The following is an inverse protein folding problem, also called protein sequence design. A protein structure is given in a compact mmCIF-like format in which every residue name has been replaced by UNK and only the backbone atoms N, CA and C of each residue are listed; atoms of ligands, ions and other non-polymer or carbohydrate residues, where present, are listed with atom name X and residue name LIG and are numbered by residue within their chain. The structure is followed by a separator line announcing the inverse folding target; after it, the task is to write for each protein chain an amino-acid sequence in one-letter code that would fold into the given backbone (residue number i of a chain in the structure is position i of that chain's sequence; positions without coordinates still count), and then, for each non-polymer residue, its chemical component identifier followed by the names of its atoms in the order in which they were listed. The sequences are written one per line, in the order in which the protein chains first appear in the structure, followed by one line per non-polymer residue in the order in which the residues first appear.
data_IF_686685872460
#
_entry.id   IF_686685872460
#
_cell.length_a   1.000
_cell.length_b   1.000
_cell.length_c   1.000
_cell.angle_alpha   90.00
_cell.angle_beta   90.00
_cell.angle_gamma   90.00
#
_symmetry.space_group_name_H-M   'P 1'
#
loop_
_entity.id
_entity.type
_entity.pdbx_description
1 polymer ?
#
# COMPACT_ATOMS: atom_id res chain seq x y z
N UNK A 1 -6.61 -19.61 5.38
CA UNK A 1 -7.20 -18.25 6.71
C UNK A 1 -6.62 -17.25 6.21
N UNK A 2 -7.10 -15.82 6.55
CA UNK A 2 -6.77 -14.31 6.28
C UNK A 2 -5.38 -14.49 7.31
N UNK A 3 -4.25 -13.96 7.01
CA UNK A 3 -3.25 -13.90 7.82
C UNK A 3 -3.11 -12.55 7.84
N UNK A 4 -2.48 -11.89 8.99
CA UNK A 4 -2.05 -11.00 9.92
C UNK A 4 -0.36 -10.55 9.12
N UNK A 5 -0.26 -9.58 8.10
CA UNK A 5 0.99 -9.54 7.62
C UNK A 5 1.55 -7.77 8.27
N UNK A 6 2.52 -7.75 8.55
CA UNK A 6 3.32 -6.89 9.32
C UNK A 6 4.08 -6.06 8.84
N UNK A 7 3.98 -4.74 8.02
CA UNK A 7 5.43 -4.13 7.18
C UNK A 7 5.94 -3.39 7.86
N UNK A 8 7.34 -3.52 8.35
CA UNK A 8 8.24 -2.88 8.62
C UNK A 8 8.41 -1.54 7.22
N UNK A 9 8.07 -0.23 7.39
CA UNK A 9 8.22 0.51 7.01
C UNK A 9 9.53 1.76 7.42
N UNK A 10 10.74 1.20 7.21
CA UNK A 10 12.33 2.47 7.18
C UNK A 10 12.03 3.40 6.61
N UNK A 11 11.75 4.56 7.33
CA UNK A 11 11.88 5.79 7.11
C UNK A 11 13.07 6.56 7.25
N UNK A 12 13.80 7.01 6.22
CA UNK A 12 15.36 7.13 6.67
C UNK A 12 15.30 8.92 7.98
N UNK A 13 15.85 8.78 8.62
CA UNK A 13 17.41 8.17 8.29
C UNK A 13 17.06 7.16 9.82
N UNK A 14 16.32 6.96 10.34
CA UNK A 14 16.35 6.23 11.45
C UNK A 14 14.74 5.62 12.46
N UNK A 15 13.86 6.28 11.30
CA UNK A 15 12.47 5.83 11.91
C UNK A 15 12.12 4.61 11.57
N UNK A 16 11.19 3.30 12.53
CA UNK A 16 10.47 2.41 11.41
C UNK A 16 9.13 2.43 11.65
N UNK A 17 8.85 2.76 10.87
CA UNK A 17 6.80 2.29 11.39
C UNK A 17 5.98 1.20 10.72
N UNK A 18 5.26 0.09 11.42
CA UNK A 18 5.10 -1.08 11.43
C UNK A 18 3.62 -0.81 11.04
N UNK A 19 3.34 -0.97 9.75
CA UNK A 19 1.83 -1.05 9.48
C UNK A 19 1.41 -2.58 9.31
N UNK A 20 0.35 -3.25 10.00
CA UNK A 20 -0.73 -4.20 10.01
C UNK A 20 -1.77 -4.62 9.48
N UNK A 21 -1.71 -5.47 8.51
CA UNK A 21 -2.82 -5.44 7.56
C UNK A 21 -3.02 -6.77 7.26
N UNK A 22 -4.19 -7.31 6.56
CA UNK A 22 -5.11 -8.42 6.01
C UNK A 22 -4.51 -9.12 5.10
N UNK A 23 -3.94 -10.22 5.08
CA UNK A 23 -3.70 -10.85 3.31
C UNK A 23 -4.54 -11.25 2.95
N UNK A 24 -5.27 -10.70 2.31
CA UNK A 24 -6.53 -11.00 1.28
C UNK A 24 -6.32 -12.00 0.11
N UNK A 25 -5.30 -11.50 -0.71
CA UNK A 25 -4.45 -12.78 -1.89
C UNK A 25 -3.19 -12.75 -1.80
N UNK A 26 -2.29 -14.16 -1.91
CA UNK A 26 -1.02 -14.33 -1.63
C UNK A 26 -0.19 -14.75 -3.02
N UNK A 27 -0.85 -14.21 -3.79
CA UNK A 27 0.02 -14.76 -5.60
C UNK A 27 1.61 -14.46 -5.59
N UNK A 28 1.84 -15.08 -6.58
CA UNK A 28 3.58 -15.20 -6.57
C UNK A 28 3.80 -13.40 -7.54
N UNK A 29 2.89 -12.43 -7.86
CA UNK A 29 3.10 -11.54 -8.79
C UNK A 29 2.57 -10.53 -8.15
N UNK A 30 1.74 -10.35 -7.51
CA UNK A 30 1.00 -9.47 -6.16
C UNK A 30 0.50 -10.15 -4.94
N UNK A 31 0.89 -9.31 -3.76
CA UNK A 31 0.06 -9.70 -2.77
C UNK A 31 -0.87 -9.02 -2.61
N UNK A 32 -2.36 -8.72 -1.82
CA UNK A 32 -3.12 -8.17 -1.78
C UNK A 32 -3.35 -8.14 -0.54
N UNK A 33 -3.35 -7.03 0.25
CA UNK A 33 -3.40 -6.47 1.86
C UNK A 33 -4.73 -5.66 1.82
N UNK A 34 -5.32 -5.86 3.13
CA UNK A 34 -6.69 -4.82 3.54
C UNK A 34 -6.09 -3.96 4.66
N UNK A 35 -6.42 -3.40 4.78
CA UNK A 35 -6.18 -1.62 6.02
C UNK A 35 -7.38 -1.31 6.68
N UNK A 36 -8.08 -2.63 6.80
CA UNK A 36 -9.59 -1.58 7.67
C UNK A 36 -9.68 -0.44 8.49
N UNK A 37 -8.20 0.43 8.99
CA UNK A 37 -8.23 1.82 9.60
C UNK A 37 -6.82 1.59 9.68
N UNK A 38 -6.81 2.75 8.73
CA UNK A 38 -5.41 3.53 8.63
C UNK A 38 -4.37 4.44 9.57
N UNK A 39 -3.44 4.06 10.38
CA UNK A 39 -3.03 4.86 11.17
C UNK A 39 -2.46 6.09 10.93
N UNK A 40 -3.11 7.10 10.60
CA UNK A 40 -2.72 8.49 10.27
C UNK A 40 -3.23 9.47 11.27
N UNK A 41 -2.22 10.41 11.65
CA UNK A 41 -2.60 11.14 12.60
C UNK A 41 -3.69 12.44 12.07
N UNK A 42 -3.05 12.76 11.27
CA UNK A 42 -3.78 14.09 9.93
C UNK A 42 -4.49 13.64 8.37
N UNK A 43 -5.35 13.88 8.15
CA UNK A 43 -5.81 13.73 7.14
C UNK A 43 -4.38 13.93 5.81
N UNK A 44 -4.28 13.27 4.57
CA UNK A 44 -3.49 13.64 3.69
C UNK A 44 -4.60 14.23 2.64
N UNK A 45 -4.18 15.37 1.98
CA UNK A 45 -4.29 16.25 0.83
C UNK A 45 -3.61 16.15 0.11
N UNK A 46 -3.83 16.70 -1.38
CA UNK A 46 -3.46 16.68 -2.82
C UNK A 46 -4.60 18.00 -3.15
N UNK A 47 -3.69 19.23 -3.55
CA UNK A 47 -4.01 19.97 -4.10
C UNK A 47 -5.46 20.49 -3.36
N UNK A 48 -5.36 20.55 -1.71
CA UNK A 48 -6.34 20.89 -0.50
C UNK A 48 -7.43 20.25 -0.60
N UNK A 49 -7.12 19.04 -1.15
CA UNK A 49 -8.79 18.30 -1.13
C UNK A 49 -8.42 17.33 -0.55
N UNK A 50 -9.20 16.19 0.68
CA UNK A 50 -8.85 15.18 1.44
C UNK A 50 -8.40 14.37 0.21
N UNK A 51 -7.73 13.41 0.58
CA UNK A 51 -7.49 12.16 -0.33
C UNK A 51 -7.73 10.90 0.67
N UNK A 52 -7.23 10.89 2.08
CA UNK A 52 -7.07 9.53 2.74
C UNK A 52 -7.05 10.30 4.34
N UNK A 53 -8.60 9.80 5.24
CA UNK A 53 -9.08 10.30 6.52
C UNK A 53 -8.32 9.31 7.74
N UNK A 54 -7.60 10.27 8.85
CA UNK A 54 -7.47 9.14 9.66
C UNK A 54 -8.46 7.51 10.16
N UNK A 55 -8.17 6.63 9.98
CA UNK A 55 -8.87 5.35 9.84
C UNK A 55 -10.06 5.00 8.67
N UNK A 56 -9.48 5.94 7.81
CA UNK A 56 -10.10 5.08 6.25
C UNK A 56 -9.71 3.64 5.87
N UNK A 57 -10.57 2.91 5.39
CA UNK A 57 -9.93 1.81 4.83
C UNK A 57 -9.02 2.27 3.38
N UNK A 58 -8.52 1.02 3.68
CA UNK A 58 -7.27 1.15 1.97
C UNK A 58 -6.85 -0.19 1.23
N UNK A 59 -7.04 -0.54 0.11
CA UNK A 59 -6.57 -1.82 -0.29
C UNK A 59 -5.33 -1.51 -0.83
N UNK A 60 -4.37 -2.47 -0.28
CA UNK A 60 -3.12 -2.17 -0.62
C UNK A 60 -2.07 -3.39 -1.40
N UNK A 61 -1.63 -3.11 -2.79
CA UNK A 61 -0.69 -3.96 -3.73
C UNK A 61 0.60 -4.08 -3.61
N UNK A 62 1.60 -4.92 -3.46
CA UNK A 62 2.71 -5.11 -3.15
C UNK A 62 3.26 -6.19 -4.38
N UNK A 63 4.09 -5.21 -5.15
CA UNK A 63 4.21 -6.30 -6.19
C UNK A 63 5.96 -6.83 -5.58
N UNK A 64 6.39 -7.95 -5.58
CA UNK A 64 7.97 -8.45 -5.58
C UNK A 64 8.56 -8.19 -6.46
N UNK A 65 9.76 -7.07 -5.80
CA UNK A 65 10.84 -6.81 -6.89
C UNK A 65 10.19 -5.55 -7.29
N UNK A 66 9.43 -4.89 -7.59
CA UNK A 66 9.14 -3.30 -7.53
C UNK A 66 9.43 -1.99 -6.91
N UNK A 67 9.98 -1.06 -7.28
CA UNK A 67 10.11 -0.15 -5.84
C UNK A 67 8.83 1.22 -5.82
N UNK A 68 7.68 0.32 -5.88
CA UNK A 68 6.85 0.55 -5.26
C UNK A 68 5.63 0.18 -4.80
N UNK A 69 4.63 0.63 -3.92
CA UNK A 69 3.56 -0.26 -3.65
C UNK A 69 2.26 0.76 -4.38
N UNK A 70 0.79 -0.24 -3.95
CA UNK A 70 -0.02 1.00 -4.35
C UNK A 70 -1.38 0.68 -3.46
N UNK A 71 -1.73 2.09 -3.45
CA UNK A 71 -2.54 1.85 -2.35
C UNK A 71 -4.31 2.63 -2.90
N UNK A 72 -5.24 1.98 -2.98
CA UNK A 72 -6.54 2.31 -3.26
C UNK A 72 -6.79 3.26 -1.64
N UNK A 73 -6.99 4.31 -2.06
CA UNK A 73 -7.35 5.20 -1.41
C UNK A 73 -9.18 5.32 -0.88
N UNK A 74 -9.71 5.55 -0.20
CA UNK A 74 -11.12 6.07 0.01
C UNK A 74 -11.38 6.91 1.34
N UNK A 75 -12.28 7.39 1.56
CA UNK A 75 -12.44 8.14 2.77
C UNK A 75 -13.18 7.16 3.54
N UNK A 76 -13.58 7.83 4.96
CA UNK A 76 -13.49 6.95 6.04
C UNK A 76 -15.20 6.24 5.53
N UNK A 77 -16.14 6.88 4.84
CA UNK A 77 -17.43 6.17 4.19
C UNK A 77 -17.51 5.59 3.38
N UNK A 78 -15.82 5.57 3.09
CA UNK A 78 -15.61 4.03 1.91
C UNK A 78 -15.69 5.45 0.55
N UNK A 79 -15.75 6.21 0.42
CA UNK A 79 -15.78 6.98 -0.61
C UNK A 79 -14.50 6.98 -1.51
N UNK A 80 -13.85 5.98 -2.53
CA UNK A 80 -13.01 6.18 -3.43
C UNK A 80 -12.16 7.49 -3.72
N UNK A 81 -11.19 7.93 -3.88
CA UNK A 81 -10.49 9.16 -4.27
C UNK A 81 -9.78 8.86 -4.91
N UNK A 82 -8.92 8.03 -5.01
CA UNK A 82 -7.80 7.52 -6.28
C UNK A 82 -6.99 6.39 -5.90
N UNK A 83 -6.21 6.74 -6.84
CA UNK A 83 -4.99 5.68 -6.05
C UNK A 83 -3.64 6.28 -6.29
N UNK A 84 -2.77 5.72 -5.10
CA UNK A 84 -1.84 6.25 -4.39
C UNK A 84 -0.51 5.05 -4.50
N UNK A 85 0.74 5.37 -5.18
CA UNK A 85 1.96 4.78 -4.90
C UNK A 85 2.86 5.29 -4.17
N UNK A 86 3.64 4.86 -3.25
CA UNK A 86 4.63 4.70 -2.60
C UNK A 86 5.61 4.38 -3.51
N UNK A 87 7.03 5.38 -3.34
CA UNK A 87 8.18 5.12 -4.04
C UNK A 87 8.85 4.24 -2.80
N UNK A 88 9.54 3.20 -3.06
CA UNK A 88 9.97 2.35 -1.52
C UNK A 88 11.39 1.71 -2.61
N UNK A 89 11.60 0.59 -1.60
CA UNK A 89 12.45 -0.28 -1.95
C UNK A 89 12.27 -1.56 -2.11
N UNK A 90 12.62 -2.59 -3.25
CA UNK A 90 11.56 -3.93 -3.31
C UNK A 90 11.44 -4.20 -1.82
N UNK A 91 10.38 -4.51 -1.17
CA UNK A 91 10.15 -5.59 -0.48
C UNK A 91 10.51 -6.62 0.23
N UNK A 92 11.32 -6.84 0.92
CA UNK A 92 11.73 -8.58 1.48
C UNK A 92 10.34 -9.02 2.04
N UNK A 93 10.38 -10.00 1.28
CA UNK A 93 9.12 -10.92 1.66
C UNK A 93 9.76 -11.79 2.35
N UNK A 94 9.38 -12.02 3.82
CA UNK A 94 9.81 -12.99 4.36
C UNK A 94 8.96 -14.68 4.57
N UNK A 95 8.95 -15.43 4.83
CA UNK A 95 8.46 -16.83 4.88
C UNK A 95 6.94 -16.78 4.75
N UNK A 96 6.07 -17.09 4.41
CA UNK A 96 4.46 -16.94 4.07
C UNK A 96 3.86 -17.77 5.02
N UNK A 97 4.89 -19.08 5.83
CA UNK A 97 4.60 -19.63 7.14
C UNK A 97 4.59 -18.96 7.94
N UNK A 98 4.56 -18.11 7.88
CA UNK A 98 5.37 -16.96 9.87
C UNK A 98 3.64 -16.26 10.13
N UNK A 99 3.15 -16.51 11.55
CA UNK A 99 1.99 -15.63 11.84
C UNK A 99 2.70 -14.94 12.88
N UNK A 100 2.50 -13.61 12.52
CA UNK A 100 2.28 -12.62 11.46
C UNK A 100 3.25 -13.06 10.34
N UNK A 101 2.91 -13.20 9.22
CA UNK A 101 4.06 -12.38 8.41
C UNK A 101 4.96 -11.45 8.20
N UNK A 102 6.18 -11.55 8.05
CA UNK A 102 6.74 -10.39 8.30
C UNK A 102 7.25 -9.66 6.61
N UNK A 103 6.74 -8.19 6.82
CA UNK A 103 7.66 -7.90 5.49
C UNK A 103 8.27 -6.69 5.74
N UNK A 104 9.71 -6.03 4.82
CA UNK A 104 10.47 -4.85 5.47
C UNK A 104 10.26 -4.36 3.78
N UNK A 105 10.53 -3.42 4.03
CA UNK A 105 10.68 -2.08 3.19
C UNK A 105 11.83 -0.71 3.25
N UNK A 106 12.09 -0.16 2.30
CA UNK A 106 12.22 1.60 2.56
C UNK A 106 11.75 2.40 1.96
N UNK A 107 11.34 3.57 2.53
CA UNK A 107 10.47 4.72 1.84
C UNK A 107 11.26 5.18 1.34
N UNK A 108 11.33 6.46 -0.05
CA UNK A 108 12.06 6.31 -0.53
C UNK A 108 11.61 8.22 -0.71
N UNK A 109 10.88 8.43 0.35
CA UNK A 109 10.12 10.40 -0.11
C UNK A 109 9.12 10.09 -0.69
N UNK A 110 9.49 9.99 -2.48
CA UNK A 110 8.16 9.89 -3.60
C UNK A 110 7.20 9.28 -3.41
N UNK A 111 6.40 9.98 -3.42
CA UNK A 111 4.80 9.14 -4.26
C UNK A 111 4.24 9.48 -5.54
N UNK A 112 3.41 8.93 -6.08
CA UNK A 112 2.79 9.53 -7.58
C UNK A 112 1.14 9.05 -6.95
N UNK A 113 0.60 10.31 -7.42
CA UNK A 113 -1.21 10.43 -6.88
C UNK A 113 -1.82 10.63 -8.14
N UNK A 114 -2.49 9.71 -8.54
CA UNK A 114 -3.66 9.50 -9.67
C UNK A 114 -4.87 9.74 -8.76
N UNK A 115 -5.52 11.00 -8.84
CA UNK A 115 -6.84 11.60 -8.56
C UNK A 115 -8.07 10.21 -8.63
N UNK A 116 -9.59 9.90 -8.54
CA UNK A 116 -10.51 9.57 -8.96
C UNK A 116 -11.02 10.29 -10.26
N UNK A 117 -10.49 11.65 -10.85
CA UNK A 117 -10.60 12.24 -11.74
C UNK A 117 -9.82 12.03 -13.51
N UNK A 118 -8.70 11.13 -12.84
CA UNK A 118 -7.72 10.86 -13.79
C UNK A 118 -6.45 11.51 -13.42
N UNK A 119 -6.20 12.96 -12.63
CA UNK A 119 -5.30 13.91 -12.30
C UNK A 119 -3.90 13.11 -11.84
N UNK A 120 -2.78 13.18 -12.52
CA UNK A 120 -1.63 12.32 -11.77
C UNK A 120 -0.87 13.48 -11.21
N UNK A 121 -0.01 13.33 -9.96
CA UNK A 121 1.21 14.51 -9.46
C UNK A 121 1.89 13.27 -9.13
N UNK A 122 3.16 13.95 -8.75
CA UNK A 122 4.58 13.11 -7.73
C UNK A 122 4.24 14.38 -6.69
N UNK A 123 4.65 13.25 -5.59
CA UNK A 123 4.03 14.28 -4.26
C UNK A 123 5.74 13.96 -3.21
N UNK A 124 5.11 15.05 -2.58
CA UNK A 124 7.04 15.11 -1.37
C UNK A 124 8.13 15.42 -2.58
N UNK A 125 8.22 15.94 -3.47
CA UNK A 125 9.34 16.19 -3.97
C UNK A 125 10.46 17.34 -3.25
N UNK A 126 9.78 17.98 -2.45
CA UNK A 126 10.39 18.71 -1.39
C UNK A 126 10.89 17.71 -0.24
N UNK A 127 10.20 16.99 0.07
CA UNK A 127 10.52 16.10 1.19
C UNK A 127 12.04 14.75 0.42
N UNK A 128 11.96 14.38 -0.60
CA UNK A 128 12.86 13.70 -1.24
C UNK A 128 14.28 14.84 -1.45
N UNK A 129 14.19 16.06 -2.07
CA UNK A 129 15.30 16.74 -2.59
C UNK A 129 15.83 17.08 -0.95
N UNK A 130 15.09 17.47 -0.06
CA UNK A 130 15.57 17.80 1.52
C UNK A 130 16.68 16.89 2.08
N UNK A 131 16.00 15.62 1.93
CA UNK A 131 17.08 14.35 2.18
C UNK A 131 17.85 13.95 1.66
N UNK A 132 18.10 13.94 0.11
CA UNK A 132 19.16 13.83 -1.03
C UNK A 132 20.54 14.89 -0.48
N UNK A 133 19.95 15.97 -0.16
CA UNK A 133 20.70 17.16 -0.37
C UNK A 133 21.35 17.33 1.05
N UNK A 134 20.96 16.87 2.08
CA UNK A 134 21.30 16.47 3.54
C UNK A 134 22.58 14.97 3.53
N UNK A 135 22.20 14.24 2.52
CA UNK A 135 22.95 12.91 2.62
C UNK A 135 22.16 11.41 3.04
N UNK A 136 20.71 11.98 3.42
CA UNK A 136 20.28 11.50 4.60
C UNK A 136 19.97 9.92 3.50
N UNK A 137 18.97 10.52 2.30
CA UNK A 137 19.09 9.44 0.99
C UNK A 137 20.21 9.68 0.04
N UNK A 138 20.84 8.38 -0.29
CA UNK A 138 21.68 7.74 -0.48
C UNK A 138 21.67 7.97 -2.22
N UNK A 139 22.63 8.86 -3.17
CA UNK A 139 22.65 9.23 -4.45
C UNK A 139 21.61 7.84 -5.11
N UNK A 140 22.17 6.39 -5.19
CA UNK A 140 21.79 5.16 -5.76
C UNK A 140 20.20 5.49 -5.55
N UNK A 141 19.95 5.65 -3.86
CA UNK A 141 18.55 5.82 -3.98
C UNK A 141 17.73 6.49 -4.16
N UNK A 142 18.31 8.12 -4.00
CA UNK A 142 16.94 9.19 -4.89
C UNK A 142 17.37 9.03 -6.34
N UNK A 143 18.30 8.65 -7.27
CA UNK A 143 18.28 8.45 -8.72
C UNK A 143 17.11 7.62 -9.18
N UNK A 144 17.06 6.18 -8.07
CA UNK A 144 15.88 5.28 -8.96
C UNK A 144 15.17 5.27 -8.40
N UNK A 145 14.68 6.18 -7.04
CA UNK A 145 13.31 6.69 -6.82
C UNK A 145 12.63 7.58 -8.03
N UNK A 146 13.37 8.37 -8.44
CA UNK A 146 12.57 9.22 -9.14
C UNK A 146 12.73 9.22 -10.34
N UNK A 147 13.00 7.94 -11.06
CA UNK A 147 12.99 6.94 -12.32
C UNK A 147 11.80 6.59 -12.08
N UNK A 148 11.61 5.71 -10.77
CA UNK A 148 10.25 5.29 -11.17
C UNK A 148 9.07 5.85 -11.00
N UNK A 149 9.01 7.04 -10.33
CA UNK A 149 7.85 7.68 -9.92
C UNK A 149 7.62 8.40 -11.73
N UNK A 150 8.90 8.61 -11.99
CA UNK A 150 9.20 9.30 -13.59
C UNK A 150 8.60 8.27 -14.60
N UNK A 151 8.48 6.74 -14.34
CA UNK A 151 8.36 5.34 -15.01
C UNK A 151 6.61 5.66 -14.93
N UNK A 152 6.21 5.56 -13.59
CA UNK A 152 4.89 5.49 -13.10
C UNK A 152 3.97 6.22 -13.63
N UNK A 153 4.27 7.69 -13.55
CA UNK A 153 3.84 9.18 -14.55
C UNK A 153 3.59 8.40 -16.25
N UNK A 154 5.04 7.76 -16.67
CA UNK A 154 4.75 7.82 -17.91
C UNK A 154 3.70 6.68 -18.09
N UNK A 155 3.80 5.49 -17.50
CA UNK A 155 2.51 4.51 -17.31
C UNK A 155 1.51 4.80 -17.66
N UNK A 156 0.95 5.64 -16.56
CA UNK A 156 -0.26 6.53 -16.66
C UNK A 156 -0.67 6.89 -17.89
N UNK A 157 0.06 7.54 -18.32
CA UNK A 157 0.45 8.43 -19.82
C UNK A 157 -0.09 7.64 -20.94
N UNK A 158 0.33 6.48 -21.29
CA UNK A 158 0.56 5.07 -21.79
C UNK A 158 -0.67 4.49 -21.34
N UNK A 159 -1.64 4.18 -20.82
CA UNK A 159 -2.70 4.01 -20.19
C UNK A 159 -2.24 1.98 -19.60
N UNK A 160 -1.50 2.35 -19.29
CA UNK A 160 -0.67 0.95 -18.27
C UNK A 160 -0.39 0.98 -16.98
N UNK A 161 -0.85 2.02 -16.07
CA UNK A 161 -0.65 2.41 -14.53
C UNK A 161 -1.83 2.76 -14.50
N UNK A 162 -2.61 2.45 -13.42
CA UNK A 162 -2.06 1.62 -12.76
C UNK A 162 -2.73 -0.45 -13.56
N UNK A 163 -1.95 -1.50 -12.70
CA UNK A 163 -2.18 -2.72 -13.74
C UNK A 163 -3.53 -2.93 -13.14
N UNK A 164 -4.70 -3.62 -14.14
CA UNK A 164 -5.53 -4.34 -14.18
C UNK A 164 -6.14 -4.87 -12.78
N UNK A 165 -5.08 -5.62 -12.00
CA UNK A 165 -5.13 -6.52 -10.81
C UNK A 165 -5.52 -5.33 -9.70
N UNK A 166 -5.28 -3.88 -9.66
CA UNK A 166 -5.31 -2.91 -8.82
C UNK A 166 -7.00 -2.47 -9.05
N UNK A 167 -7.69 -2.82 -10.41
CA UNK A 167 -8.91 -1.68 -10.58
C UNK A 167 -9.69 -3.28 -10.07
N UNK A 168 -9.13 -4.54 -9.85
CA UNK A 168 -10.12 -5.58 -9.86
C UNK A 168 -10.53 -5.78 -8.57
N UNK A 169 -9.62 -5.36 -7.21
CA UNK A 169 -9.70 -5.61 -5.62
C UNK A 169 -10.57 -4.17 -5.64
N UNK A 170 -11.87 -4.04 -5.32
CA UNK A 170 -12.32 -2.87 -4.85
C UNK A 170 -12.31 -2.87 -3.67
N UNK A 171 -12.90 -1.89 -2.36
CA UNK A 171 -12.96 -1.76 -1.40
C UNK A 171 -14.21 -2.61 -0.60
N UNK A 172 -15.32 -2.57 -1.77
CA UNK A 172 -16.29 -4.03 -1.37
C UNK A 172 -15.70 -5.17 -1.37
N UNK A 173 -15.02 -5.78 -2.53
CA UNK A 173 -14.24 -6.92 -3.00
C UNK A 173 -12.82 -7.23 -1.54
N UNK A 174 -12.65 -6.27 -1.34
CA UNK A 174 -11.83 -6.57 -0.14
C UNK A 174 -12.79 -6.95 1.12
N UNK A 175 -13.64 -6.28 1.69
CA UNK A 175 -14.44 -6.33 2.45
C UNK A 175 -14.99 -8.05 2.49
N UNK A 176 -15.85 -7.89 1.47
CA UNK A 176 -16.18 -9.23 1.16
C UNK A 176 -14.95 -10.78 1.29
N UNK A 177 -14.13 -10.19 0.96
CA UNK A 177 -13.14 -11.32 0.96
C UNK A 177 -12.71 -11.54 2.42
N UNK A 178 -12.74 -10.55 3.81
CA UNK A 178 -12.00 -10.83 4.88
C UNK A 178 -13.43 -11.13 5.65
N UNK A 179 -15.06 -10.85 5.52
CA UNK A 179 -16.13 -11.52 5.94
C UNK A 179 -16.29 -13.09 5.52
N UNK A 180 -15.65 -13.56 3.97
CA UNK A 180 -15.76 -14.90 4.31
C UNK A 180 -14.90 -16.04 4.90
N UNK A 181 -13.94 -14.93 5.37
CA UNK A 181 -12.77 -15.98 5.92
C UNK A 181 -13.18 -16.18 7.61
N UNK A 182 -13.94 -15.06 7.79
CA UNK A 182 -14.07 -15.11 9.19
C UNK A 182 -15.90 -15.94 9.34
N UNK A 183 -16.85 -16.18 8.26
CA UNK A 183 -17.83 -17.02 8.54
C UNK A 183 -17.56 -18.59 8.47
N UNK A 184 -16.10 -18.83 7.69
CA UNK A 184 -15.53 -20.30 7.32
C UNK A 184 -14.99 -20.83 8.78
N UNK A 185 -14.21 -19.68 9.30
CA UNK A 185 -14.12 -20.45 10.89
C UNK A 185 -15.23 -20.79 12.05
N UNK A 186 -16.25 -19.44 12.01
CA UNK A 186 -17.19 -20.13 12.50
C UNK A 186 -17.80 -21.39 12.57
N UNK A 187 -18.06 -21.65 11.11
CA UNK A 187 -19.08 -22.54 10.57
C UNK A 187 -17.99 -24.44 11.13
N UNK A 188 -16.56 -24.03 11.25
CA UNK A 188 -15.87 -25.24 11.36
C UNK A 188 -15.56 -25.01 13.16
N UNK A 189 -15.79 -24.05 13.67
CA UNK A 189 -15.72 -24.05 14.82
C UNK A 189 -17.22 -24.77 15.41
N UNK A 190 -18.12 -24.64 14.86
CA UNK A 190 -19.48 -25.60 15.46
C UNK A 190 -19.75 -26.96 15.01
N UNK A 191 -18.96 -27.12 14.04
CA UNK A 191 -19.08 -28.97 13.96
C UNK A 191 -18.33 -29.48 14.51
N UNK A 192 -17.01 -28.91 14.96
CA UNK A 192 -16.13 -29.83 16.58
C UNK A 192 -16.79 -29.63 17.73
N UNK A 193 -17.47 -28.85 18.22
CA UNK A 193 -18.30 -28.37 19.54
C UNK A 193 -19.45 -29.61 19.55
N UNK A 194 -20.08 -30.41 18.43
CA UNK A 194 -21.18 -31.12 18.65
C UNK A 194 -20.90 -32.86 18.53
N UNK A 195 -19.63 -33.07 18.74
CA UNK A 195 -19.30 -34.68 19.19
C UNK A 195 -19.17 -34.80 20.37
#
# INVERSE_FOLDING_TARGET
MIRSVHIHYRRLPERVDTYVQELLHDGDDVKVTFQPSTPIDRPLRVEGRVILEPGSPVVWFTFPGAWHDIGRFHLGDGTFTGIYANVLTPPRLHDPEDDPVEWETTDLFLDVWRGAGGEIRILDEDEWTRAHQAGVLPDGWAHRAREEADALVTAEAEGRWPPAVVESWTLDRARERLAQSSSTIQAAHRRSTST
#
